data_IF_802587162043
#
_entry.id   IF_802587162043
#
_cell.length_a   1.000
_cell.length_b   1.000
_cell.length_c   1.000
_cell.angle_alpha   90.00
_cell.angle_beta   90.00
_cell.angle_gamma   90.00
#
_symmetry.space_group_name_H-M   'P 1'
#
loop_
_entity.id
_entity.type
_entity.pdbx_description
1 polymer ?
#
# COMPACT_ATOMS: atom_id res chain seq x y z
N UNK A 1 -12.66 4.28 -23.71
CA UNK A 1 -11.21 4.37 -23.39
C UNK A 1 -10.33 3.55 -22.39
N UNK A 2 -9.30 2.64 -23.35
CA UNK A 2 -8.20 2.41 -22.26
C UNK A 2 -7.40 3.37 -21.89
N UNK A 3 -7.97 3.80 -20.98
CA UNK A 3 -6.97 4.81 -20.12
C UNK A 3 -5.99 3.93 -19.13
N UNK A 4 -4.81 3.51 -19.39
CA UNK A 4 -4.05 3.32 -18.87
C UNK A 4 -3.87 3.25 -17.22
N UNK A 5 -4.39 2.70 -16.43
CA UNK A 5 -4.01 2.77 -14.76
C UNK A 5 -2.81 3.24 -14.62
N UNK A 6 -2.67 4.14 -13.96
CA UNK A 6 -1.49 4.69 -12.93
C UNK A 6 -0.99 3.91 -12.53
N UNK A 7 0.81 3.62 -12.73
CA UNK A 7 0.71 2.75 -11.52
C UNK A 7 2.02 3.20 -11.18
N UNK A 8 1.58 3.21 -9.09
CA UNK A 8 2.69 3.72 -8.30
C UNK A 8 3.21 2.36 -7.56
N UNK A 9 4.85 2.75 -8.21
CA UNK A 9 5.59 1.56 -7.07
C UNK A 9 5.83 2.29 -5.53
N UNK A 10 5.40 1.40 -4.20
CA UNK A 10 5.91 1.15 -3.01
C UNK A 10 6.55 0.07 -2.85
N UNK A 11 7.85 0.42 -2.13
CA UNK A 11 8.62 -0.23 -1.14
C UNK A 11 7.97 -0.93 -0.25
N UNK A 12 8.86 -1.63 0.80
CA UNK A 12 7.83 -2.02 2.02
C UNK A 12 8.05 -1.21 3.17
N UNK A 13 8.78 0.20 3.13
CA UNK A 13 9.02 1.19 4.21
C UNK A 13 7.74 1.98 3.94
N UNK A 14 7.24 2.32 2.74
CA UNK A 14 5.87 3.06 2.70
C UNK A 14 4.72 1.96 3.25
N UNK A 15 4.48 0.92 2.94
CA UNK A 15 3.58 0.46 3.38
C UNK A 15 4.03 0.37 5.22
N UNK A 16 4.83 0.00 5.76
CA UNK A 16 4.72 0.12 7.27
C UNK A 16 4.04 1.57 7.76
N UNK A 17 5.13 2.48 6.94
CA UNK A 17 4.65 3.96 7.66
C UNK A 17 3.04 4.03 7.88
N UNK A 18 2.45 3.80 6.57
CA UNK A 18 1.06 3.92 6.44
C UNK A 18 0.09 2.75 7.58
N UNK A 19 0.83 1.60 7.51
CA UNK A 19 0.00 0.37 8.58
C UNK A 19 0.24 0.49 9.59
N UNK A 20 1.71 1.45 10.14
CA UNK A 20 2.02 1.86 11.72
C UNK A 20 1.24 3.31 11.79
N UNK A 21 0.57 3.86 11.12
CA UNK A 21 0.87 5.51 11.50
C UNK A 21 1.43 6.29 11.47
N UNK A 22 2.77 5.64 11.11
CA UNK A 22 4.03 6.54 11.30
C UNK A 22 3.95 8.09 10.43
N UNK A 23 3.74 9.11 11.58
CA UNK A 23 3.26 10.39 11.21
C UNK A 23 4.92 11.31 11.19
N UNK A 24 5.71 10.28 11.73
CA UNK A 24 7.28 11.09 11.98
C UNK A 24 8.04 11.03 11.27
N UNK A 25 7.53 10.39 9.38
CA UNK A 25 8.31 10.26 8.77
C UNK A 25 8.08 11.56 7.95
N UNK A 26 8.76 12.10 7.88
CA UNK A 26 9.07 13.80 7.14
C UNK A 26 8.05 14.62 6.79
N UNK A 27 7.72 15.59 6.57
CA UNK A 27 6.73 16.55 6.48
C UNK A 27 6.17 16.03 5.50
N UNK A 28 4.35 15.98 5.20
CA UNK A 28 3.73 15.69 4.50
C UNK A 28 3.64 14.07 3.77
N UNK A 29 4.76 13.42 4.28
CA UNK A 29 4.96 11.77 3.35
C UNK A 29 3.53 11.41 3.80
N UNK A 30 3.44 11.52 5.06
CA UNK A 30 2.31 10.38 5.61
C UNK A 30 0.91 10.35 4.61
N UNK A 31 0.68 12.32 4.63
CA UNK A 31 -0.28 12.73 4.17
C UNK A 31 -0.64 12.28 2.75
N UNK A 32 0.58 12.29 2.12
CA UNK A 32 0.57 11.45 0.50
C UNK A 32 0.07 9.93 0.57
N UNK A 33 0.73 9.31 1.29
CA UNK A 33 0.54 7.77 1.83
C UNK A 33 -1.16 7.78 1.72
N UNK A 34 -1.66 8.44 2.41
CA UNK A 34 -2.60 8.49 2.42
C UNK A 34 -3.64 8.47 1.24
N UNK A 35 -3.12 9.67 0.77
CA UNK A 35 -3.83 10.16 -0.49
C UNK A 35 -3.76 9.24 -0.94
N UNK A 36 -2.67 8.45 -1.69
CA UNK A 36 -2.68 7.40 -2.64
C UNK A 36 -3.27 6.03 -2.04
N UNK A 37 -3.47 5.69 -0.99
CA UNK A 37 -4.20 4.56 -0.47
C UNK A 37 -5.55 4.79 -0.80
N UNK A 38 -6.27 5.41 -0.64
CA UNK A 38 -7.80 6.44 -0.62
C UNK A 38 -7.69 6.56 -2.63
N UNK A 39 -6.54 7.03 -3.41
CA UNK A 39 -6.97 6.63 -4.57
C UNK A 39 -6.83 5.08 -5.34
N UNK A 40 -5.82 4.29 -4.52
CA UNK A 40 -6.32 2.58 -4.96
C UNK A 40 -7.61 2.27 -4.46
N UNK A 41 -8.16 2.39 -3.28
CA UNK A 41 -9.33 2.39 -3.16
C UNK A 41 -10.12 2.61 -3.42
N UNK A 42 -10.48 3.49 -4.71
CA UNK A 42 -11.09 4.45 -5.65
C UNK A 42 -10.87 3.58 -6.65
N UNK A 43 -9.96 2.44 -6.90
CA UNK A 43 -9.73 1.96 -8.06
C UNK A 43 -8.97 3.15 -9.34
N UNK A 44 -8.36 4.22 -8.78
CA UNK A 44 -7.56 5.43 -9.53
C UNK A 44 -6.53 5.17 -9.78
N UNK A 45 -5.84 4.23 -8.88
CA UNK A 45 -4.21 3.61 -9.11
C UNK A 45 -4.23 2.26 -9.08
N UNK A 46 -3.43 2.11 -9.52
CA UNK A 46 -2.51 1.05 -9.06
C UNK A 46 -1.36 0.72 -8.26
N UNK A 47 -1.24 0.26 -7.25
CA UNK A 47 -0.17 -0.04 -6.44
C UNK A 47 0.83 -1.30 -6.80
N UNK A 48 1.96 -1.38 -6.97
CA UNK A 48 3.05 -2.20 -7.48
C UNK A 48 3.83 -1.92 -5.92
N UNK A 49 4.33 -3.79 -5.57
CA UNK A 49 5.46 -3.69 -5.02
C UNK A 49 6.45 -5.18 -5.15
N UNK A 50 7.17 -5.32 -5.02
CA UNK A 50 8.13 -5.97 -5.42
C UNK A 50 7.13 -7.41 -4.34
N UNK A 51 7.54 -8.87 -4.48
CA UNK A 51 7.84 -10.22 -3.30
C UNK A 51 8.31 -10.06 -2.86
N UNK A 52 9.41 -9.67 -2.48
CA UNK A 52 10.26 -9.56 -1.46
C UNK A 52 9.45 -8.82 -0.44
N UNK A 53 9.19 -7.33 -0.84
CA UNK A 53 8.61 -6.35 -0.05
C UNK A 53 7.47 -7.15 0.56
N UNK A 54 7.16 -7.68 0.12
CA UNK A 54 5.40 -8.44 0.22
C UNK A 54 5.89 -8.98 1.80
N UNK A 55 6.81 -10.26 1.64
CA UNK A 55 7.53 -10.57 2.79
C UNK A 55 7.86 -9.87 3.53
N UNK A 56 8.83 -8.82 3.51
CA UNK A 56 9.48 -7.62 4.30
C UNK A 56 7.86 -7.24 5.31
N UNK A 57 7.13 -6.95 4.82
CA UNK A 57 6.07 -6.31 5.38
C UNK A 57 5.16 -7.07 5.88
N UNK A 58 4.95 -8.18 5.85
CA UNK A 58 4.05 -9.94 6.63
C UNK A 58 5.18 -9.72 7.71
N UNK A 59 6.78 -9.92 7.65
CA UNK A 59 7.59 -9.96 8.66
C UNK A 59 7.70 -9.37 9.25
N UNK A 60 7.19 -7.89 9.74
CA UNK A 60 6.74 -6.74 10.73
C UNK A 60 5.93 -7.37 12.10
N UNK A 61 6.26 -6.85 13.00
CA UNK A 61 5.02 -6.70 14.24
C UNK A 61 4.22 -5.31 13.67
N UNK A 62 3.11 -6.06 13.38
CA UNK A 62 2.12 -5.54 12.92
C UNK A 62 1.03 -5.78 14.07
N UNK A 63 -0.28 -4.87 14.09
CA UNK A 63 -1.40 -5.53 14.71
C UNK A 63 -2.06 -5.96 13.88
N UNK A 64 -3.22 -6.86 14.46
CA UNK A 64 -4.01 -7.75 13.25
C UNK A 64 -4.25 -7.04 12.31
N UNK A 65 -5.36 -5.93 12.62
CA UNK A 65 -5.93 -4.98 12.08
C UNK A 65 -5.17 -4.42 10.62
N UNK A 66 -3.85 -4.32 11.02
CA UNK A 66 -2.97 -3.68 10.13
C UNK A 66 -2.34 -4.55 8.97
N UNK A 67 -2.15 -5.80 9.65
CA UNK A 67 -2.22 -7.47 8.79
C UNK A 67 -3.30 -7.56 7.63
N UNK A 68 -4.16 -7.59 8.29
CA UNK A 68 -5.51 -7.98 7.35
C UNK A 68 -5.72 -6.99 6.56
N UNK A 69 -5.83 -5.89 6.41
CA UNK A 69 -5.99 -4.62 5.80
C UNK A 69 -4.46 -4.77 4.58
N UNK A 70 -3.32 -5.47 4.82
CA UNK A 70 -2.22 -5.63 4.06
C UNK A 70 -2.60 -6.34 2.86
N UNK A 71 -2.95 -7.40 3.78
CA UNK A 71 -3.45 -8.74 3.01
C UNK A 71 -4.45 -8.54 1.91
N UNK A 72 -5.96 -7.47 2.48
CA UNK A 72 -6.49 -7.53 1.58
C UNK A 72 -6.11 -6.71 0.05
N UNK A 73 -5.23 -5.58 0.47
CA UNK A 73 -4.75 -4.85 -0.77
C UNK A 73 -4.00 -5.50 -1.63
N UNK A 74 -3.45 -6.92 -1.22
CA UNK A 74 -2.49 -7.87 -2.21
C UNK A 74 -3.77 -8.58 -2.73
N UNK A 75 -4.51 -9.66 -2.35
CA UNK A 75 -5.99 -10.13 -2.58
C UNK A 75 -6.38 -9.51 -3.64
N UNK A 76 -6.58 -7.95 -3.66
CA UNK A 76 -7.43 -7.36 -4.77
C UNK A 76 -6.88 -6.84 -5.68
N UNK A 77 -5.17 -6.90 -5.51
CA UNK A 77 -4.59 -6.66 -6.88
C UNK A 77 -4.56 -7.97 -7.80
N UNK A 78 -4.77 -8.57 -7.36
CA UNK A 78 -4.70 -10.64 -7.78
C UNK A 78 -6.03 -10.79 -8.28
N UNK A 79 -7.03 -10.37 -7.97
CA UNK A 79 -8.51 -11.12 -8.49
C UNK A 79 -9.05 -10.17 -9.51
N UNK A 80 -8.25 -9.26 -10.12
CA UNK A 80 -8.41 -8.72 -11.59
C UNK A 80 -7.81 -9.61 -12.47
N UNK A 81 -8.26 -10.74 -12.93
CA UNK A 81 -8.26 -11.83 -14.29
C UNK A 81 -9.44 -12.07 -14.83
#
# INVERSE_FOLDING_TARGET
>A
MSGKATIIYWDSSAFIALLKEEKNHGDGVYNALLSQAGAFDRNQIVLAISTVGITEVLSMKLGDEARERFESMIRRSNSRR
#
